data_IF_582069659747
#
_entry.id   IF_582069659747
#
_cell.length_a   1.000
_cell.length_b   1.000
_cell.length_c   1.000
_cell.angle_alpha   90.00
_cell.angle_beta   90.00
_cell.angle_gamma   90.00
#
_symmetry.space_group_name_H-M   'P 1'
#
loop_
_entity.id
_entity.type
_entity.pdbx_description
1 polymer ?
#
# COMPACT_ATOMS: atom_id res chain seq x y z
N UNK A 1 -55.43 62.65 11.40
CA UNK A 1 -55.26 63.59 12.64
C UNK A 1 -54.96 63.02 13.73
N UNK A 2 -54.45 63.00 14.62
CA UNK A 2 -53.25 63.51 14.72
C UNK A 2 -51.61 63.35 15.06
N UNK A 3 -50.88 63.75 15.26
CA UNK A 3 -49.27 63.94 15.46
C UNK A 3 -49.26 63.65 17.40
N UNK A 4 -48.11 63.80 17.21
CA UNK A 4 -47.10 63.53 18.91
C UNK A 4 -46.68 62.76 19.48
N UNK A 5 -45.63 62.11 20.14
CA UNK A 5 -44.15 63.17 20.19
C UNK A 5 -43.35 62.01 20.89
N UNK A 6 -42.04 61.97 20.44
CA UNK A 6 -41.05 61.42 21.01
C UNK A 6 -40.63 61.90 22.73
N UNK A 7 -40.33 60.89 23.25
CA UNK A 7 -39.52 61.19 24.71
C UNK A 7 -38.35 59.93 24.67
N UNK A 8 -37.23 60.13 24.77
CA UNK A 8 -36.04 59.54 24.84
C UNK A 8 -35.91 59.01 26.48
N UNK A 9 -35.75 57.47 27.08
CA UNK A 9 -35.11 57.01 27.85
C UNK A 9 -34.15 56.14 27.51
N UNK A 10 -32.99 57.00 27.92
CA UNK A 10 -31.31 56.39 28.29
C UNK A 10 -31.95 54.97 29.22
N UNK A 11 -31.47 54.20 29.00
CA UNK A 11 -31.17 52.47 30.53
C UNK A 11 -29.85 52.24 30.34
N UNK A 12 -28.92 53.46 31.26
CA UNK A 12 -27.86 52.55 31.90
C UNK A 12 -28.20 51.52 32.33
N UNK A 13 -26.70 49.98 32.32
CA UNK A 13 -27.23 48.74 32.98
C UNK A 13 -25.35 48.32 32.78
N UNK A 14 -25.42 47.72 33.82
CA UNK A 14 -24.38 47.56 34.92
C UNK A 14 -23.62 46.16 34.12
N UNK A 15 -22.46 46.48 33.90
CA UNK A 15 -21.10 45.30 34.17
C UNK A 15 -21.49 44.37 35.05
N UNK A 16 -20.92 43.09 34.96
CA UNK A 16 -21.62 41.47 35.76
C UNK A 16 -22.47 40.97 35.49
N UNK A 17 -22.32 39.97 35.08
CA UNK A 17 -22.87 38.71 35.62
C UNK A 17 -23.01 37.44 34.33
N UNK A 18 -21.75 36.80 34.62
CA UNK A 18 -21.36 35.70 34.63
C UNK A 18 -22.33 34.47 33.25
N UNK A 19 -21.85 34.03 32.09
CA UNK A 19 -22.59 32.79 32.02
C UNK A 19 -21.41 31.37 32.44
N UNK A 20 -22.90 31.38 33.48
CA UNK A 20 -22.59 29.56 33.45
C UNK A 20 -23.21 28.67 32.76
N UNK A 21 -22.15 28.71 31.42
CA UNK A 21 -22.76 27.12 30.85
C UNK A 21 -21.06 26.92 29.92
N UNK A 22 -20.41 27.13 30.88
CA UNK A 22 -19.02 26.40 29.70
C UNK A 22 -18.80 25.24 30.61
N UNK A 23 -19.30 24.61 32.17
CA UNK A 23 -18.64 23.49 32.58
C UNK A 23 -19.05 21.73 31.92
N UNK A 24 -20.16 22.01 31.67
CA UNK A 24 -20.56 21.08 30.95
C UNK A 24 -19.79 20.23 29.17
N UNK A 25 -19.11 21.06 28.97
CA UNK A 25 -18.33 21.33 27.80
C UNK A 25 -16.56 20.83 28.06
N UNK A 26 -17.00 20.90 28.97
CA UNK A 26 -15.12 20.61 29.44
C UNK A 26 -14.69 19.09 29.90
N UNK A 27 -15.66 18.93 30.26
CA UNK A 27 -15.32 16.66 30.33
C UNK A 27 -15.39 16.45 29.80
N UNK A 28 -16.06 16.46 28.28
CA UNK A 28 -16.02 15.08 27.66
C UNK A 28 -14.95 15.15 26.10
N UNK A 29 -14.24 14.39 26.23
CA UNK A 29 -13.28 14.47 24.83
C UNK A 29 -13.76 13.64 23.69
N UNK A 30 -15.26 13.40 23.73
CA UNK A 30 -16.22 12.89 22.54
C UNK A 30 -16.93 14.15 21.65
N UNK A 31 -16.92 15.03 22.50
CA UNK A 31 -16.97 16.58 21.39
C UNK A 31 -16.57 16.99 20.72
N UNK A 32 -15.04 16.83 20.70
CA UNK A 32 -13.98 17.26 19.78
C UNK A 32 -14.05 16.29 18.39
N UNK A 33 -14.72 15.33 19.05
CA UNK A 33 -15.24 14.30 17.76
C UNK A 33 -15.73 14.38 16.54
N UNK A 34 -16.71 15.76 16.41
CA UNK A 34 -18.05 15.52 15.62
C UNK A 34 -17.25 16.95 14.57
N UNK A 35 -16.19 17.72 14.89
CA UNK A 35 -15.94 19.13 14.12
C UNK A 35 -14.89 18.85 13.02
N UNK A 36 -15.53 19.34 11.47
CA UNK A 36 -13.83 19.82 10.53
C UNK A 36 -12.51 20.01 11.32
N UNK A 37 -11.27 19.48 10.76
CA UNK A 37 -10.48 20.01 11.31
C UNK A 37 -10.11 21.70 11.47
N UNK A 38 -10.85 22.53 10.48
CA UNK A 38 -10.93 24.02 10.52
C UNK A 38 -11.80 24.58 11.57
N UNK A 39 -12.78 24.03 12.29
CA UNK A 39 -13.56 23.98 13.19
C UNK A 39 -13.13 23.56 14.49
N UNK A 40 -12.03 22.69 14.87
CA UNK A 40 -10.79 22.71 15.84
C UNK A 40 -9.83 23.37 15.89
N UNK A 41 -9.29 23.56 14.92
CA UNK A 41 -8.47 24.65 14.46
C UNK A 41 -9.01 26.18 15.38
N UNK A 42 -9.88 26.72 15.15
CA UNK A 42 -10.77 27.77 15.31
C UNK A 42 -10.49 27.37 17.07
N UNK A 43 -10.92 26.32 17.96
CA UNK A 43 -10.67 26.24 19.08
C UNK A 43 -9.62 26.51 19.77
N UNK A 44 -8.28 26.12 18.89
CA UNK A 44 -7.07 25.97 19.22
C UNK A 44 -6.58 27.92 19.60
N UNK A 45 -7.04 28.47 19.02
CA UNK A 45 -6.71 30.20 19.24
C UNK A 45 -7.34 30.46 19.77
N UNK A 46 -8.03 30.23 20.92
CA UNK A 46 -9.01 30.63 21.76
C UNK A 46 -8.40 29.78 22.98
N UNK A 47 -7.29 30.22 23.66
CA UNK A 47 -6.85 29.69 25.20
C UNK A 47 -6.07 28.97 25.70
N UNK A 48 -5.82 27.38 25.48
CA UNK A 48 -6.02 26.38 26.21
C UNK A 48 -4.22 25.98 26.16
N UNK A 49 -3.15 25.96 27.07
CA UNK A 49 -2.22 25.21 27.26
C UNK A 49 -2.26 24.00 27.36
N UNK A 50 -3.28 23.48 27.58
CA UNK A 50 -3.99 21.78 28.26
C UNK A 50 -4.23 21.03 27.03
N UNK A 51 -4.73 21.80 25.76
CA UNK A 51 -4.96 21.35 24.44
C UNK A 51 -3.76 20.94 23.58
N UNK A 52 -2.89 22.17 23.59
CA UNK A 52 -1.75 22.24 22.88
C UNK A 52 -0.89 20.40 22.74
N UNK A 53 -0.46 19.83 23.88
CA UNK A 53 0.14 18.65 23.86
C UNK A 53 -1.03 17.41 23.38
N UNK A 54 -2.29 17.86 24.04
CA UNK A 54 -3.06 16.59 23.52
C UNK A 54 -3.17 16.58 21.81
N UNK A 55 -3.33 17.99 21.26
CA UNK A 55 -3.69 17.96 19.87
C UNK A 55 -2.48 17.80 18.84
N UNK A 56 -1.20 17.97 19.80
CA UNK A 56 0.07 17.25 19.27
C UNK A 56 -0.15 15.97 19.21
N UNK A 57 -0.31 15.52 20.12
CA UNK A 57 -0.49 13.51 19.86
C UNK A 57 -1.33 13.04 18.82
N UNK A 58 -2.58 13.38 18.78
CA UNK A 58 -3.63 13.23 17.67
C UNK A 58 -3.27 13.34 16.42
N UNK A 59 -2.72 14.67 16.26
CA UNK A 59 -2.07 15.01 14.83
C UNK A 59 -0.88 13.94 14.57
N UNK A 60 -0.23 13.43 15.12
CA UNK A 60 1.15 12.78 15.18
C UNK A 60 0.49 11.48 14.45
N UNK A 61 -0.59 10.86 15.65
CA UNK A 61 -1.00 9.69 15.23
C UNK A 61 -1.95 9.76 13.57
N UNK A 62 -2.34 10.45 13.37
CA UNK A 62 -3.19 10.86 11.95
C UNK A 62 -1.89 10.81 11.14
N UNK A 63 -1.42 11.90 11.11
CA UNK A 63 0.10 11.51 10.20
C UNK A 63 1.03 11.05 10.14
N UNK A 64 0.79 9.71 11.19
CA UNK A 64 1.80 8.80 11.31
C UNK A 64 1.22 7.59 10.61
N UNK A 65 -0.53 7.29 10.70
CA UNK A 65 -1.21 6.67 9.93
C UNK A 65 -1.75 7.14 8.22
N UNK A 66 -1.68 8.11 7.86
CA UNK A 66 -1.57 8.67 6.89
C UNK A 66 -0.39 8.27 6.18
N UNK A 67 0.93 8.22 6.87
CA UNK A 67 1.92 7.92 6.23
C UNK A 67 2.66 6.62 5.56
N UNK A 68 1.31 5.82 6.36
CA UNK A 68 1.22 4.46 6.34
C UNK A 68 0.99 4.04 5.36
N UNK A 69 -0.50 3.93 5.08
CA UNK A 69 -1.35 4.05 4.36
C UNK A 69 -0.89 4.50 2.99
N UNK A 70 -0.08 5.59 2.74
CA UNK A 70 0.81 5.97 1.67
C UNK A 70 1.47 5.01 0.94
N UNK A 71 2.75 4.48 1.77
CA UNK A 71 3.48 3.95 2.56
C UNK A 71 2.90 2.45 1.17
N UNK A 72 1.81 1.72 2.16
CA UNK A 72 1.16 0.73 1.60
C UNK A 72 1.10 0.78 0.01
N UNK A 73 0.24 1.81 -0.36
CA UNK A 73 -0.18 2.14 -1.64
C UNK A 73 0.74 2.42 -2.49
N UNK A 74 2.10 2.91 -2.41
CA UNK A 74 3.43 3.05 -3.40
C UNK A 74 3.92 2.05 -3.33
N UNK A 75 4.09 1.33 -2.09
CA UNK A 75 5.08 0.02 -2.32
C UNK A 75 4.29 -1.42 -2.79
N UNK A 76 2.92 -1.51 -3.10
CA UNK A 76 2.09 -2.20 -3.84
C UNK A 76 1.86 -1.75 -5.16
N UNK A 77 2.52 -0.16 -5.51
CA UNK A 77 2.27 0.54 -6.92
C UNK A 77 3.54 -0.74 -7.37
N UNK A 78 4.48 -0.40 -6.44
CA UNK A 78 6.32 -1.28 -7.18
C UNK A 78 5.95 -2.28 -7.28
N UNK A 79 5.46 -3.02 -6.33
CA UNK A 79 5.47 -4.61 -6.40
C UNK A 79 4.58 -5.19 -7.87
N UNK A 80 3.58 -4.36 -8.10
CA UNK A 80 2.63 -4.46 -9.46
C UNK A 80 3.48 -3.96 -10.69
N UNK A 81 4.28 -3.33 -10.10
CA UNK A 81 5.16 -3.20 -11.50
C UNK A 81 6.21 -3.85 -11.55
N UNK A 82 6.86 -4.66 -10.36
CA UNK A 82 7.68 -5.74 -10.57
C UNK A 82 7.04 -6.95 -10.86
N UNK A 83 6.36 -7.28 -10.58
CA UNK A 83 5.27 -8.39 -11.42
C UNK A 83 4.93 -8.61 -12.93
N UNK A 84 4.54 -7.04 -12.96
CA UNK A 84 4.36 -6.58 -14.53
C UNK A 84 5.70 -6.97 -15.45
N UNK A 85 6.80 -6.79 -15.10
CA UNK A 85 8.48 -6.95 -15.51
C UNK A 85 8.29 -8.22 -15.81
N UNK A 86 8.08 -9.16 -14.68
CA UNK A 86 8.21 -10.54 -14.76
C UNK A 86 7.22 -11.25 -15.90
N UNK A 87 5.94 -10.20 -16.08
CA UNK A 87 4.86 -11.37 -17.05
C UNK A 87 5.45 -10.71 -18.52
N UNK A 88 5.56 -9.46 -18.18
CA UNK A 88 5.53 -8.92 -19.56
C UNK A 88 7.36 -8.81 -20.20
N UNK A 89 8.10 -8.81 -19.52
CA UNK A 89 9.80 -9.37 -20.16
C UNK A 89 9.83 -10.27 -19.84
N UNK A 90 10.09 -11.36 -18.69
CA UNK A 90 10.64 -12.48 -18.58
C UNK A 90 9.58 -13.75 -19.23
N UNK A 91 8.25 -13.57 -18.80
CA UNK A 91 7.57 -14.58 -19.40
C UNK A 91 7.24 -14.69 -20.84
N UNK A 92 6.88 -13.18 -21.49
CA UNK A 92 6.67 -13.32 -22.90
C UNK A 92 7.65 -13.30 -23.46
N UNK A 93 9.59 -13.22 -23.09
CA UNK A 93 10.44 -13.54 -23.78
C UNK A 93 11.06 -15.03 -23.83
N UNK A 94 10.61 -15.64 -22.42
CA UNK A 94 10.37 -17.41 -22.60
C UNK A 94 10.38 -18.13 -23.47
N UNK A 95 9.39 -17.48 -24.53
CA UNK A 95 8.70 -18.19 -25.62
C UNK A 95 9.95 -18.32 -26.53
N UNK A 96 11.36 -17.80 -26.62
CA UNK A 96 12.68 -17.78 -27.05
C UNK A 96 13.60 -18.96 -26.58
N UNK A 97 12.78 -19.47 -25.11
CA UNK A 97 13.35 -20.37 -25.00
C UNK A 97 12.84 -21.83 -25.26
N UNK A 98 13.88 -22.90 -25.32
CA UNK A 98 12.68 -24.22 -25.86
C UNK A 98 13.03 -24.98 -24.69
N UNK A 99 11.96 -24.12 -23.81
CA UNK A 99 12.44 -25.11 -21.90
C UNK A 99 10.69 -26.08 -22.20
N UNK A 100 10.45 -26.98 -21.92
CA UNK A 100 8.88 -27.13 -21.92
C UNK A 100 8.20 -26.67 -21.15
N UNK A 101 6.40 -26.95 -21.47
CA UNK A 101 5.47 -26.12 -20.95
C UNK A 101 5.49 -26.24 -19.44
N UNK A 102 5.85 -27.57 -18.90
CA UNK A 102 5.50 -27.65 -17.38
C UNK A 102 6.45 -26.74 -16.71
N UNK A 103 7.98 -27.01 -17.56
CA UNK A 103 9.36 -26.23 -16.80
C UNK A 103 8.69 -24.27 -16.58
N UNK A 104 8.63 -23.82 -18.01
CA UNK A 104 7.51 -22.56 -17.72
C UNK A 104 6.40 -22.45 -16.86
N UNK A 105 5.53 -23.57 -16.86
CA UNK A 105 4.60 -23.34 -15.71
C UNK A 105 5.18 -23.53 -14.13
N UNK A 106 6.16 -24.21 -14.36
CA UNK A 106 6.72 -24.53 -12.81
C UNK A 106 7.62 -22.83 -12.34
N UNK A 107 8.24 -22.48 -13.38
CA UNK A 107 9.31 -21.13 -13.13
C UNK A 107 8.46 -20.16 -12.97
N UNK A 108 7.32 -19.63 -13.25
CA UNK A 108 6.35 -18.38 -13.40
C UNK A 108 4.91 -18.85 -12.43
N UNK A 109 4.92 -20.13 -11.69
CA UNK A 109 3.82 -20.26 -11.21
C UNK A 109 2.41 -19.72 -11.46
N UNK A 110 1.83 -19.09 -11.00
CA UNK A 110 0.26 -18.33 -11.19
C UNK A 110 0.86 -16.66 -11.05
N UNK A 111 2.05 -16.66 -11.50
CA UNK A 111 2.25 -15.21 -11.13
C UNK A 111 1.70 -13.89 -12.13
N UNK A 112 1.08 -14.50 -12.93
CA UNK A 112 -0.20 -13.62 -13.60
C UNK A 112 -0.97 -13.20 -12.92
N UNK A 113 -1.77 -14.27 -12.19
CA UNK A 113 -2.61 -13.84 -11.15
C UNK A 113 -2.57 -13.24 -10.26
N UNK A 114 -1.03 -13.27 -9.27
CA UNK A 114 -0.79 -12.52 -8.64
C UNK A 114 -0.50 -11.48 -9.02
N UNK A 115 -0.36 -10.79 -10.38
CA UNK A 115 0.17 -9.27 -10.67
C UNK A 115 -1.39 -8.74 -11.08
N UNK A 116 -2.49 -9.77 -10.95
CA UNK A 116 -3.93 -9.20 -11.54
C UNK A 116 -4.88 -8.92 -10.17
N UNK A 117 -4.16 -9.57 -9.25
CA UNK A 117 -4.97 -9.42 -7.98
C UNK A 117 -3.75 -8.08 -7.59
N UNK A 118 -2.62 -7.70 -7.41
CA UNK A 118 -2.30 -6.69 -6.89
C UNK A 118 -2.61 -5.44 -7.75
N UNK A 119 -2.87 -5.59 -8.88
CA UNK A 119 -3.52 -4.27 -9.62
C UNK A 119 -5.17 -4.32 -9.22
N UNK A 120 -5.85 -5.39 -8.93
CA UNK A 120 -7.13 -5.05 -7.84
C UNK A 120 -6.81 -4.17 -6.80
N UNK A 121 -5.94 -4.77 -5.89
CA UNK A 121 -5.95 -4.03 -5.02
C UNK A 121 -5.61 -2.79 -4.65
N UNK A 122 -4.70 -2.24 -5.57
CA UNK A 122 -4.44 -0.54 -6.23
C UNK A 122 -5.76 -0.10 -6.73
N UNK A 123 -6.62 -0.27 -7.55
CA UNK A 123 -7.55 -0.06 -7.76
C UNK A 123 -8.77 -0.08 -6.64
N UNK A 124 -8.69 -0.96 -6.26
CA UNK A 124 -9.42 -0.51 -4.69
C UNK A 124 -9.23 0.90 -3.65
N UNK A 125 -7.51 0.51 -3.47
CA UNK A 125 -6.89 1.80 -2.88
C UNK A 125 -7.38 2.97 -2.94
N UNK A 126 -7.09 3.24 -4.32
CA UNK A 126 -7.63 4.42 -5.07
C UNK A 126 -8.49 4.93 -4.94
N UNK A 127 -9.87 4.04 -4.54
CA UNK A 127 -11.51 4.12 -4.35
C UNK A 127 -11.28 5.24 -3.28
N UNK A 128 -10.57 4.27 -2.29
CA UNK A 128 -10.79 4.81 -0.76
C UNK A 128 -9.75 5.72 0.22
N UNK A 129 -8.59 5.71 -0.79
CA UNK A 129 -7.36 6.81 -0.62
C UNK A 129 -7.47 8.58 -1.50
N UNK A 130 -8.10 9.14 0.03
CA UNK A 130 -8.23 10.73 -1.05
C UNK A 130 -6.94 11.02 -1.66
N UNK A 131 -7.16 11.27 -3.46
CA UNK A 131 -6.42 11.84 -4.57
C UNK A 131 -5.07 12.73 -3.33
N UNK A 132 -5.77 13.39 -2.86
CA UNK A 132 -4.51 14.55 -2.11
C UNK A 132 -3.25 14.05 -1.41
N UNK A 133 -3.92 12.86 -0.96
CA UNK A 133 -3.18 12.04 -0.28
C UNK A 133 -1.90 10.74 -0.79
N UNK A 134 -2.30 11.06 -2.47
CA UNK A 134 -1.15 10.44 -3.66
C UNK A 134 -0.88 11.15 -4.55
N UNK A 135 -0.89 12.81 -3.95
CA UNK A 135 -0.24 13.66 -5.23
C UNK A 135 0.94 14.29 -3.92
N UNK A 136 1.79 13.86 -4.60
CA UNK A 136 3.00 14.44 -3.92
C UNK A 136 3.98 13.49 -3.09
N UNK A 137 5.14 13.54 -2.98
CA UNK A 137 6.05 12.40 -2.22
C UNK A 137 7.23 13.31 -1.64
N UNK A 138 6.12 14.26 -0.24
CA UNK A 138 6.95 14.69 0.83
C UNK A 138 5.87 14.81 1.75
N UNK A 139 6.50 15.60 2.79
CA UNK A 139 5.90 15.40 4.44
C UNK A 139 4.81 15.70 4.06
N UNK A 140 3.79 15.89 4.47
CA UNK A 140 2.23 16.29 4.50
C UNK A 140 2.17 17.49 5.59
N UNK A 141 2.30 18.52 4.66
CA UNK A 141 1.98 20.03 5.65
C UNK A 141 0.63 19.43 6.67
N UNK A 142 0.70 20.27 7.77
CA UNK A 142 -0.25 20.53 8.75
C UNK A 142 -1.37 20.83 8.01
N UNK A 143 -1.67 21.66 7.28
CA UNK A 143 -3.01 22.37 6.20
C UNK A 143 -3.33 21.22 5.64
N UNK A 144 -2.61 19.86 4.99
CA UNK A 144 -3.26 18.82 3.90
C UNK A 144 -3.57 17.78 5.12
N UNK A 145 -3.45 17.64 5.94
CA UNK A 145 -4.16 16.54 7.37
C UNK A 145 -5.45 16.42 6.95
N UNK A 146 -5.77 15.16 6.59
CA UNK A 146 -7.09 14.59 6.50
C UNK A 146 -7.72 14.01 7.51
N UNK A 147 -9.01 14.37 7.95
CA UNK A 147 -10.09 13.79 8.88
C UNK A 147 -10.00 12.32 8.92
N UNK A 148 -10.00 12.26 10.02
CA UNK A 148 -9.59 10.28 10.40
C UNK A 148 -10.83 9.57 9.83
N UNK A 149 -11.96 10.23 10.31
CA UNK A 149 -13.71 9.56 10.41
C UNK A 149 -13.27 9.45 8.56
N UNK A 150 -13.15 10.41 7.80
CA UNK A 150 -13.21 10.00 6.04
C UNK A 150 -12.42 8.52 5.81
N UNK A 151 -11.35 8.25 6.16
CA UNK A 151 -10.72 7.14 5.88
C UNK A 151 -10.66 5.72 6.19
N UNK A 152 -11.78 5.09 5.30
CA UNK A 152 -11.96 4.05 5.67
C UNK A 152 -11.20 2.97 4.78
N UNK A 153 -10.16 2.75 5.23
CA UNK A 153 -8.91 2.20 4.77
C UNK A 153 -9.30 0.60 5.45
N UNK A 154 -9.54 -0.05 6.39
CA UNK A 154 -9.73 -1.18 7.09
C UNK A 154 -11.23 -1.78 6.01
N UNK A 155 -12.19 -1.44 5.48
CA UNK A 155 -13.12 -1.55 4.89
C UNK A 155 -12.42 -1.93 2.95
N UNK A 156 -11.54 -0.88 3.00
CA UNK A 156 -11.03 -1.09 1.50
C UNK A 156 -9.76 -2.44 1.18
N UNK A 157 -9.27 -2.69 2.59
CA UNK A 157 -8.29 -4.04 2.79
C UNK A 157 -9.28 -5.09 2.92
N UNK A 158 -10.80 -5.11 3.69
CA UNK A 158 -11.36 -6.32 3.56
C UNK A 158 -11.80 -6.94 2.36
N UNK A 159 -11.81 -5.78 1.29
CA UNK A 159 -12.65 -6.21 0.31
C UNK A 159 -11.51 -6.91 -0.97
N UNK A 160 -10.41 -5.95 -0.86
CA UNK A 160 -8.67 -6.43 -1.22
C UNK A 160 -8.54 -8.34 -0.67
N UNK A 161 -8.59 -8.09 0.29
CA UNK A 161 -8.28 -9.63 0.54
C UNK A 161 -9.37 -10.24 0.77
N UNK A 162 -9.59 -10.75 -0.29
CA UNK A 162 -11.03 -12.18 -0.11
C UNK A 162 -10.54 -13.42 -0.16
N UNK A 163 -11.33 -14.38 -0.57
CA UNK A 163 -10.81 -15.73 -0.45
C UNK A 163 -9.91 -16.21 -1.90
N UNK A 164 -10.22 -15.62 -3.07
CA UNK A 164 -9.64 -15.46 -4.09
C UNK A 164 -7.75 -14.86 -3.74
N UNK A 165 -7.56 -13.88 -3.37
CA UNK A 165 -6.58 -13.31 -3.13
C UNK A 165 -5.77 -14.31 -2.05
N UNK A 166 -6.56 -15.04 -1.37
CA UNK A 166 -5.13 -16.18 -0.47
C UNK A 166 -5.28 -17.07 -1.04
N UNK A 167 -6.24 -17.77 -1.62
CA UNK A 167 -6.18 -18.84 -2.53
C UNK A 167 -4.69 -18.99 -3.77
N UNK A 168 -4.84 -17.87 -4.48
CA UNK A 168 -3.61 -17.94 -5.42
C UNK A 168 -2.32 -17.54 -5.03
N UNK A 169 -2.12 -16.64 -3.78
CA UNK A 169 -0.96 -16.87 -2.95
C UNK A 169 -0.65 -18.01 -2.23
N UNK A 170 -1.48 -18.17 -1.81
CA UNK A 170 -1.39 -20.01 -1.65
C UNK A 170 -0.54 -20.99 -2.76
N UNK A 171 -0.89 -21.18 -3.72
CA UNK A 171 -0.82 -22.06 -4.62
C UNK A 171 0.43 -21.46 -5.54
N UNK A 172 1.16 -20.10 -5.51
CA UNK A 172 2.23 -19.62 -5.59
C UNK A 172 3.53 -19.71 -4.83
N UNK A 173 3.16 -19.52 -3.55
CA UNK A 173 3.82 -19.72 -2.39
C UNK A 173 4.36 -21.10 -2.04
N UNK A 174 3.48 -22.32 -2.07
CA UNK A 174 3.52 -23.37 -1.95
C UNK A 174 4.46 -23.96 -3.28
N UNK A 175 4.31 -23.13 -4.14
CA UNK A 175 4.97 -23.75 -5.44
C UNK A 175 6.80 -22.69 -5.69
N UNK A 176 6.47 -22.16 -4.68
CA UNK A 176 7.72 -21.29 -4.80
C UNK A 176 9.26 -21.84 -4.13
N UNK A 177 9.74 -23.17 -2.87
CA UNK A 177 10.70 -23.48 -3.71
C UNK A 177 11.02 -24.58 -4.38
N UNK A 178 9.97 -25.18 -4.93
CA UNK A 178 10.12 -26.31 -6.75
C UNK A 178 10.17 -25.12 -7.79
N UNK A 179 10.12 -23.73 -7.63
CA UNK A 179 10.10 -22.89 -8.82
C UNK A 179 11.74 -22.38 -8.76
N UNK A 180 12.29 -22.08 -7.16
CA UNK A 180 13.99 -21.77 -6.71
C UNK A 180 14.59 -22.97 -7.37
N UNK A 181 14.55 -23.95 -6.72
CA UNK A 181 14.99 -25.57 -7.66
C UNK A 181 15.26 -25.70 -8.79
N UNK A 182 13.90 -25.55 -9.90
CA UNK A 182 14.47 -25.18 -10.91
C UNK A 182 15.17 -23.96 -11.35
N UNK A 183 15.11 -22.55 -11.04
CA UNK A 183 15.94 -21.57 -11.61
C UNK A 183 17.54 -22.11 -11.43
N UNK A 184 17.49 -22.48 -10.14
CA UNK A 184 19.28 -22.96 -9.83
C UNK A 184 19.74 -23.54 -10.40
N UNK A 185 18.68 -25.21 -10.76
CA UNK A 185 19.16 -25.89 -11.86
C UNK A 185 19.31 -25.46 -13.42
N UNK A 186 18.60 -24.37 -13.76
CA UNK A 186 18.60 -23.55 -15.03
C UNK A 186 19.92 -22.97 -15.06
N UNK A 187 20.40 -22.34 -13.95
CA UNK A 187 21.47 -21.39 -13.92
C UNK A 187 22.94 -22.45 -12.95
N UNK A 188 22.89 -23.18 -13.02
CA UNK A 188 23.80 -23.84 -12.07
C UNK A 188 25.29 -23.49 -12.31
N UNK A 189 26.06 -23.57 -13.64
CA UNK A 189 26.81 -23.17 -14.29
C UNK A 189 27.50 -21.14 -14.32
N UNK A 190 26.53 -20.49 -13.55
CA UNK A 190 27.09 -19.35 -14.32
C UNK A 190 26.60 -18.19 -13.05
N UNK A 191 25.53 -18.50 -12.32
CA UNK A 191 24.98 -17.79 -11.12
C UNK A 191 26.04 -17.20 -9.87
N UNK A 192 26.85 -16.62 -10.33
CA UNK A 192 27.31 -15.53 -8.87
C UNK A 192 26.42 -14.88 -8.47
N UNK A 193 25.18 -15.08 -7.33
CA UNK A 193 24.28 -14.08 -6.41
C UNK A 193 25.43 -12.82 -6.28
N UNK A 194 25.23 -12.05 -7.11
CA UNK A 194 25.73 -10.60 -6.75
C UNK A 194 25.10 -10.11 -5.14
N UNK A 195 25.67 -10.80 -3.91
CA UNK A 195 25.14 -10.12 -2.64
C UNK A 195 25.95 -8.70 -3.05
N UNK A 196 25.63 -7.69 -3.74
CA UNK A 196 26.13 -5.93 -3.19
C UNK A 196 24.78 -6.05 -2.33
N UNK A 197 25.85 -6.02 -1.28
CA UNK A 197 24.12 -5.80 0.41
C UNK A 197 24.07 -4.12 -0.10
N UNK A 198 22.78 -3.86 0.42
CA UNK A 198 21.86 -3.59 -0.15
C UNK A 198 22.63 -1.87 0.36
N UNK A 199 23.48 -1.22 -0.18
CA UNK A 199 23.69 0.03 -0.20
C UNK A 199 22.09 0.77 -0.36
N UNK A 200 22.06 1.36 0.79
CA UNK A 200 20.48 2.26 1.06
C UNK A 200 21.47 3.48 0.81
N UNK A 201 21.28 3.63 -0.61
CA UNK A 201 21.59 5.03 -1.04
C UNK A 201 20.73 5.86 -2.06
N UNK A 202 20.17 6.99 -1.63
CA UNK A 202 19.57 8.08 -2.17
C UNK A 202 18.18 7.57 -3.17
N UNK A 203 16.98 8.70 -2.65
CA UNK A 203 15.91 8.57 -3.37
C UNK A 203 15.87 9.65 -4.34
N UNK A 204 16.15 8.81 -5.89
CA UNK A 204 16.52 10.10 -6.82
C UNK A 204 15.70 9.00 -8.12
N UNK A 205 14.53 10.90 -8.55
CA UNK A 205 13.73 10.50 -8.92
C UNK A 205 13.43 10.10 -10.20
N UNK A 206 12.41 9.27 -11.08
CA UNK A 206 12.27 8.52 -11.87
C UNK A 206 11.32 9.43 -12.44
N UNK A 207 11.20 10.18 -13.50
CA UNK A 207 9.79 10.84 -13.88
C UNK A 207 9.48 10.51 -14.82
N UNK A 208 7.95 10.75 -14.28
CA UNK A 208 6.44 10.53 -14.28
C UNK A 208 6.11 10.75 -15.43
N UNK A 209 6.14 9.81 -16.80
CA UNK A 209 4.85 10.24 -17.43
C UNK A 209 4.69 8.62 -17.89
N UNK A 210 3.39 8.54 -18.06
CA UNK A 210 2.43 7.62 -18.93
C UNK A 210 2.92 6.21 -19.62
N UNK A 211 3.01 4.93 -18.96
CA UNK A 211 3.27 4.40 -19.91
C UNK A 211 2.17 3.02 -19.89
N UNK A 212 0.97 3.32 -19.45
CA UNK A 212 0.11 2.57 -20.52
C UNK A 212 0.45 2.07 -22.30
N UNK A 213 0.94 0.59 -22.00
CA UNK A 213 1.52 -0.31 -23.18
C UNK A 213 0.80 -0.06 -24.66
N UNK A 214 2.23 0.64 -25.36
CA UNK A 214 1.72 0.15 -26.91
C UNK A 214 2.71 -0.48 -27.08
N UNK A 215 3.54 -1.67 -27.46
CA UNK A 215 3.89 -2.30 -28.01
C UNK A 215 3.18 -3.59 -29.30
N UNK A 216 3.31 -3.23 -30.25
CA UNK A 216 2.64 -4.51 -31.31
C UNK A 216 2.91 -5.85 -31.20
N UNK A 217 2.82 -6.76 -31.39
CA UNK A 217 2.78 -8.69 -31.68
C UNK A 217 2.87 -8.32 -33.48
N UNK A 218 3.86 -9.19 -33.76
CA UNK A 218 4.56 -10.06 -35.29
C UNK A 218 6.14 -9.83 -35.07
N UNK A 219 6.80 -11.07 -35.05
CA UNK A 219 6.72 -12.28 -36.16
C UNK A 219 7.57 -13.16 -35.64
N UNK A 220 7.69 -14.30 -36.71
CA UNK A 220 6.99 -15.58 -36.81
C UNK A 220 8.14 -16.78 -36.14
N UNK A 221 6.97 -18.20 -36.17
CA UNK A 221 7.19 -19.38 -35.80
C UNK A 221 8.89 -19.90 -36.50
N UNK A 222 9.90 -20.50 -35.60
CA UNK A 222 10.59 -21.34 -36.08
C UNK A 222 11.12 -22.40 -35.02
N UNK A 223 10.87 -23.78 -35.84
CA UNK A 223 11.18 -25.10 -35.28
C UNK A 223 11.78 -25.35 -33.73
N UNK A 224 11.30 -26.37 -32.61
CA UNK A 224 11.64 -26.85 -31.51
C UNK A 224 13.48 -27.39 -31.74
N UNK A 225 14.34 -26.41 -30.67
CA UNK A 225 15.63 -27.58 -30.91
C UNK A 225 16.26 -27.45 -29.43
N UNK A 226 17.01 -28.11 -28.97
CA UNK A 226 17.54 -28.24 -27.36
C UNK A 226 17.75 -26.73 -26.79
N UNK A 227 17.09 -26.69 -25.67
CA UNK A 227 17.96 -25.79 -24.37
C UNK A 227 19.01 -26.11 -24.26
N UNK A 228 20.32 -25.13 -25.20
CA UNK A 228 21.37 -25.33 -25.06
C UNK A 228 21.46 -23.95 -23.76
N UNK A 229 22.59 -24.65 -22.59
CA UNK A 229 22.59 -23.68 -21.03
C UNK A 229 23.01 -22.08 -21.28
N UNK A 230 23.70 -21.92 -22.51
CA UNK A 230 24.24 -20.76 -23.30
C UNK A 230 23.37 -19.55 -23.17
N UNK A 231 21.50 -20.48 -23.73
CA UNK A 231 20.49 -19.61 -24.21
C UNK A 231 19.76 -19.08 -22.85
N UNK A 232 19.42 -19.83 -21.79
CA UNK A 232 19.25 -19.35 -20.74
C UNK A 232 19.66 -18.21 -19.97
N UNK A 233 21.13 -18.16 -20.01
CA UNK A 233 22.24 -16.75 -19.21
C UNK A 233 21.88 -15.98 -19.90
N UNK A 234 22.17 -15.94 -21.36
CA UNK A 234 21.94 -15.03 -22.53
C UNK A 234 20.47 -14.31 -22.20
N UNK A 235 19.54 -15.18 -22.29
CA UNK A 235 17.90 -14.74 -21.65
C UNK A 235 17.55 -13.91 -20.90
N UNK A 236 18.27 -14.59 -19.42
CA UNK A 236 18.03 -13.51 -18.27
C UNK A 236 19.00 -12.17 -18.40
N UNK A 237 20.25 -12.09 -19.07
CA UNK A 237 21.11 -10.72 -19.60
C UNK A 237 20.10 -9.45 -20.30
N UNK A 238 19.79 -10.43 -21.36
CA UNK A 238 18.81 -9.47 -21.65
C UNK A 238 17.58 -9.17 -21.79
N UNK A 239 16.65 -9.82 -20.62
CA UNK A 239 15.72 -9.74 -19.45
C UNK A 239 16.22 -8.63 -19.22
N UNK A 240 17.27 -8.45 -18.15
CA UNK A 240 17.89 -7.17 -16.97
C UNK A 240 18.34 -5.96 -17.90
N UNK A 241 18.48 -6.38 -18.86
CA UNK A 241 18.69 -4.73 -19.81
C UNK A 241 17.85 -4.10 -19.81
N UNK A 242 16.40 -5.08 -20.39
CA UNK A 242 15.53 -4.21 -20.84
C UNK A 242 14.69 -4.05 -19.58
N UNK A 243 14.50 -4.81 -18.61
CA UNK A 243 13.86 -4.40 -17.48
C UNK A 243 14.13 -3.27 -16.41
N UNK A 244 15.56 -2.94 -16.99
CA UNK A 244 16.51 -1.76 -15.41
C UNK A 244 16.04 -0.40 -15.45
N UNK A 245 14.79 0.00 -16.83
CA UNK A 245 13.79 0.93 -16.72
C UNK A 245 12.90 1.02 -15.88
N UNK A 246 12.38 -0.39 -15.07
CA UNK A 246 11.17 -0.71 -14.95
C UNK A 246 10.80 -1.18 -13.50
N UNK A 247 12.09 -1.94 -12.90
CA UNK A 247 12.55 -2.38 -11.81
C UNK A 247 14.01 -1.66 -10.92
N UNK A 248 13.56 -1.60 -10.16
CA UNK A 248 14.92 -1.66 -8.80
C UNK A 248 15.79 -2.75 -8.25
N UNK A 249 14.87 -3.72 -8.56
CA UNK A 249 14.97 -5.10 -8.21
C UNK A 249 16.56 -5.81 -9.03
N UNK A 250 17.19 -6.52 -8.14
CA UNK A 250 18.95 -6.60 -8.32
C UNK A 250 18.79 -7.83 -9.75
N UNK A 251 18.08 -8.85 -9.14
CA UNK A 251 17.94 -10.14 -10.25
C UNK A 251 16.58 -10.55 -10.50
N UNK A 252 16.37 -11.50 -11.75
CA UNK A 252 15.04 -12.09 -11.77
C UNK A 252 14.96 -13.23 -10.51
N UNK A 253 16.10 -13.80 -9.82
CA UNK A 253 15.39 -14.10 -8.72
C UNK A 253 15.17 -13.62 -7.70
N UNK A 254 15.18 -12.53 -6.70
CA UNK A 254 15.11 -11.11 -6.32
C UNK A 254 13.40 -10.89 -6.69
N UNK A 255 13.40 -11.23 -8.20
CA UNK A 255 11.70 -10.51 -8.17
C UNK A 255 10.54 -12.03 -7.89
N UNK A 256 11.33 -13.40 -8.11
CA UNK A 256 10.54 -13.72 -8.16
C UNK A 256 10.26 -14.51 -6.42
N UNK A 257 11.07 -13.76 -5.86
CA UNK A 257 10.86 -13.62 -4.36
C UNK A 257 10.13 -13.17 -3.56
N UNK A 258 9.44 -11.55 -4.27
CA UNK A 258 8.75 -10.77 -4.00
C UNK A 258 7.24 -11.29 -2.98
N UNK A 259 6.73 -12.03 -3.98
CA UNK A 259 5.06 -12.41 -3.37
C UNK A 259 5.25 -12.97 -2.21
N UNK A 260 6.27 -13.77 -1.97
CA UNK A 260 6.66 -14.58 -0.90
C UNK A 260 6.74 -13.49 0.41
N UNK A 261 7.41 -12.49 0.06
CA UNK A 261 8.12 -11.22 1.17
C UNK A 261 6.75 -10.48 1.38
N UNK A 262 5.54 -10.06 0.11
CA UNK A 262 5.27 -8.94 0.20
C UNK A 262 3.90 -9.47 0.72
N UNK A 263 3.32 -10.53 0.90
CA UNK A 263 1.93 -11.32 1.72
C UNK A 263 1.90 -11.27 3.00
N UNK A 264 3.99 -11.18 3.68
CA UNK A 264 4.35 -10.93 4.82
C UNK A 264 4.09 -9.60 5.53
N UNK A 265 4.08 -8.74 4.45
CA UNK A 265 4.17 -7.18 4.90
C UNK A 265 2.74 -6.40 5.27
N UNK A 266 1.41 -7.45 4.67
CA UNK A 266 0.46 -6.73 4.99
C UNK A 266 -0.50 -6.94 6.20
N UNK A 267 0.13 -7.66 7.27
CA UNK A 267 -0.29 -7.87 8.84
C UNK A 267 0.48 -6.34 9.39
N UNK A 268 1.74 -6.36 8.83
CA UNK A 268 2.69 -5.03 9.38
C UNK A 268 1.88 -4.09 9.12
N UNK A 269 1.52 -3.69 8.21
CA UNK A 269 1.05 -2.57 7.48
C UNK A 269 -0.20 -2.00 8.56
N UNK A 270 -1.24 -3.27 8.48
CA UNK A 270 -2.61 -3.30 9.52
C UNK A 270 -2.23 -2.91 10.85
N UNK A 271 -1.03 -3.63 11.55
CA UNK A 271 -0.86 -3.49 12.94
C UNK A 271 -0.61 -2.16 13.45
N UNK A 272 0.09 -1.51 12.25
CA UNK A 272 0.81 0.14 12.35
C UNK A 272 -0.50 1.35 12.53
N UNK A 273 -1.08 0.68 10.98
CA UNK A 273 -2.34 1.58 10.85
C UNK A 273 -3.66 1.56 12.32
N UNK A 274 -4.12 0.54 13.15
CA UNK A 274 -4.71 -0.26 14.07
C UNK A 274 -3.91 0.58 15.30
N UNK A 275 -2.36 1.05 15.26
CA UNK A 275 -2.18 1.12 16.54
C UNK A 275 -2.29 3.21 16.19
N UNK A 276 -2.48 3.74 15.55
CA UNK A 276 -2.73 4.70 14.93
C UNK A 276 -4.08 5.19 14.76
N UNK A 277 -5.05 3.93 15.19
CA UNK A 277 -6.59 4.41 14.80
C UNK A 277 -7.23 4.83 16.45
N UNK A 278 -7.82 5.30 16.48
CA UNK A 278 -8.86 5.21 17.75
C UNK A 278 -9.44 3.95 18.14
N UNK A 279 -9.83 3.59 19.31
CA UNK A 279 -10.70 2.23 19.30
C UNK A 279 -12.11 2.59 18.78
N UNK A 280 -12.67 3.72 19.21
CA UNK A 280 -14.17 3.90 18.95
C UNK A 280 -14.23 4.02 17.70
N UNK A 281 -13.52 4.16 16.67
CA UNK A 281 -13.29 4.44 14.92
C UNK A 281 -14.03 3.41 14.61
N UNK A 282 -15.32 4.09 13.49
CA UNK A 282 -16.00 3.53 12.86
C UNK A 282 -15.18 2.45 11.69
N UNK A 283 -13.98 2.43 11.11
CA UNK A 283 -13.24 1.74 10.57
C UNK A 283 -12.18 0.58 11.47
N UNK A 284 -12.59 0.31 12.68
CA UNK A 284 -11.45 -0.13 13.50
C UNK A 284 -12.12 -1.71 13.31
N UNK A 285 -13.68 -2.02 13.42
CA UNK A 285 -13.53 -3.49 13.53
C UNK A 285 -13.13 -3.71 11.92
N UNK A 286 -13.30 -3.65 10.91
CA UNK A 286 -12.99 -3.99 9.92
C UNK A 286 -11.14 -4.05 9.69
N UNK A 287 -10.73 -3.22 9.96
CA UNK A 287 -9.53 -2.90 10.34
C UNK A 287 -8.90 -4.67 11.38
N UNK A 288 -9.74 -4.74 12.58
CA UNK A 288 -9.19 -5.97 12.86
C UNK A 288 -9.96 -7.18 12.30
N UNK A 289 -10.84 -7.06 11.88
CA UNK A 289 -11.18 -8.27 10.30
C UNK A 289 -10.24 -8.77 9.22
N UNK A 290 -9.76 -7.32 8.77
CA UNK A 290 -8.70 -7.53 7.66
C UNK A 290 -7.27 -8.34 8.32
N UNK A 291 -6.78 -7.78 9.47
CA UNK A 291 -5.67 -8.31 10.21
C UNK A 291 -6.03 -9.84 10.73
N UNK A 292 -6.51 -10.15 11.39
CA UNK A 292 -7.29 -11.50 12.03
C UNK A 292 -7.05 -12.50 10.73
N UNK A 293 -7.62 -12.23 9.28
CA UNK A 293 -8.00 -12.92 8.38
C UNK A 293 -6.53 -13.06 7.86
N UNK A 294 -5.49 -11.73 7.79
CA UNK A 294 -4.34 -11.75 7.09
C UNK A 294 -3.42 -12.73 7.72
N UNK A 295 -3.88 -12.73 8.99
CA UNK A 295 -2.72 -13.92 10.15
C UNK A 295 -3.56 -15.15 10.06
N UNK A 296 -4.79 -15.08 10.13
CA UNK A 296 -4.78 -16.80 9.95
C UNK A 296 -4.54 -17.54 8.63
N UNK A 297 -4.56 -17.23 7.79
CA UNK A 297 -4.29 -17.52 6.27
C UNK A 297 -2.34 -17.56 6.25
N UNK A 298 -1.70 -16.63 6.56
CA UNK A 298 -0.20 -16.19 6.50
C UNK A 298 0.22 -18.22 7.40
N UNK A 299 -0.45 -18.05 8.82
CA UNK A 299 -0.11 -19.27 9.85
C UNK A 299 -1.01 -20.53 9.11
N UNK A 300 -2.12 -20.88 8.48
CA UNK A 300 -2.17 -21.86 7.55
C UNK A 300 -1.10 -22.03 6.63
N UNK A 301 -0.97 -21.09 5.59
CA UNK A 301 0.61 -21.23 4.62
C UNK A 301 1.74 -21.44 5.19
N UNK A 302 2.04 -21.33 6.09
CA UNK A 302 3.28 -21.65 6.89
C UNK A 302 3.25 -23.37 7.12
N UNK A 303 2.17 -23.51 7.92
CA UNK A 303 1.67 -24.62 8.16
C UNK A 303 1.65 -25.94 6.88
N UNK A 304 1.29 -25.16 5.82
CA UNK A 304 0.63 -26.28 4.91
C UNK A 304 2.60 -26.24 3.87
N UNK A 305 3.42 -24.99 4.01
CA UNK A 305 4.52 -25.46 3.81
C UNK A 305 5.43 -26.40 4.29
N UNK A 306 5.72 -26.69 5.64
CA UNK A 306 6.30 -27.25 7.07
C UNK A 306 6.02 -28.86 6.76
N UNK A 307 4.06 -29.22 6.24
CA UNK A 307 4.00 -30.53 6.06
C UNK A 307 4.34 -30.95 4.80
N UNK A 308 4.94 -30.72 3.71
CA UNK A 308 5.11 -30.63 2.41
C UNK A 308 6.80 -30.79 2.07
N UNK A 309 7.48 -30.32 3.13
CA UNK A 309 8.37 -30.46 3.20
C UNK A 309 8.96 -32.10 3.96
#
# INVERSE_FOLDING_TARGET
>A
MEKVGAEDEEFFFDDDHKPARCDSLLRNPQLLKRRSVDAVRALCDSTTIIYQPVWNQYLKRIIQKQNIIRELYYTEWQFAQDMAVVVRIYLCASASLNLSATQINRLFSNVTHILDISLGILEILKRYIPKRMLEGYGAIASEDVIADDELRIGHALCLAFNGEFYREYETYICGSGAQLDLFSQLTKDNYKPTHQREKSLSKSRIGRRSILLHLQPSQPILQPAPVDKGKVTAWLVQCGKRSKKFTTAFSFESLLLKPVQRIGKYPLFLKTIISCTEEEHIDMPSLDTALTRCTHYLDKINSNIGTRA
#
